data_IF_382327076642
#
_entry.id   IF_382327076642
#
_cell.length_a   1.000
_cell.length_b   1.000
_cell.length_c   1.000
_cell.angle_alpha   90.00
_cell.angle_beta   90.00
_cell.angle_gamma   90.00
#
_symmetry.space_group_name_H-M   'P 1'
#
loop_
_entity.id
_entity.type
_entity.pdbx_description
1 polymer ?
#
# COMPACT_ATOMS: atom_id res chain seq x y z
N UNK A 1 10.87 21.02 16.99
CA UNK A 1 9.87 21.42 16.75
C UNK A 1 9.63 22.83 17.00
N UNK A 2 10.29 23.68 16.03
CA UNK A 2 9.94 24.94 16.76
C UNK A 2 8.35 25.39 16.60
N UNK A 3 7.95 26.46 17.36
CA UNK A 3 7.03 27.13 17.68
C UNK A 3 5.94 27.63 16.58
N UNK A 4 6.57 27.69 15.44
CA UNK A 4 5.86 28.04 13.99
C UNK A 4 5.70 26.89 13.54
N UNK A 5 6.33 25.38 13.42
CA UNK A 5 5.76 24.18 12.51
C UNK A 5 4.48 23.91 13.27
N UNK A 6 4.46 23.58 14.60
CA UNK A 6 3.26 23.16 15.49
C UNK A 6 2.13 24.30 14.67
N UNK A 7 1.55 24.91 14.16
CA UNK A 7 0.43 25.95 13.69
C UNK A 7 0.63 25.09 12.29
N UNK A 8 0.94 25.36 11.72
CA UNK A 8 1.14 24.84 10.12
C UNK A 8 0.51 23.05 9.73
N UNK A 9 1.38 22.48 10.85
CA UNK A 9 0.85 21.35 10.86
C UNK A 9 -0.74 20.60 11.40
N UNK A 10 -1.25 21.93 12.43
CA UNK A 10 -2.83 21.28 12.89
C UNK A 10 -3.44 22.00 11.80
N UNK A 11 -3.06 22.63 10.91
CA UNK A 11 -3.77 23.24 9.57
C UNK A 11 -3.83 22.51 7.92
N UNK A 12 -3.03 21.13 8.34
CA UNK A 12 -2.63 20.27 7.38
C UNK A 12 -1.68 20.92 5.88
N UNK A 13 -1.15 21.55 6.41
CA UNK A 13 0.10 22.65 5.54
C UNK A 13 0.86 21.86 5.84
N UNK A 14 1.73 20.47 5.46
CA UNK A 14 2.72 19.79 5.64
C UNK A 14 3.50 19.93 4.41
N UNK A 15 3.61 20.56 3.19
CA UNK A 15 4.21 20.96 2.49
C UNK A 15 5.30 21.92 3.27
N UNK A 16 4.97 22.93 4.02
CA UNK A 16 5.55 24.12 4.34
C UNK A 16 6.22 23.75 5.62
N UNK A 17 5.92 22.64 6.25
CA UNK A 17 6.88 22.12 7.05
C UNK A 17 8.15 21.26 6.46
N UNK A 18 7.77 20.61 5.55
CA UNK A 18 8.73 19.61 4.94
C UNK A 18 9.77 20.51 4.31
N UNK A 19 9.64 21.75 4.04
CA UNK A 19 10.03 23.07 3.21
C UNK A 19 11.33 23.27 4.57
N UNK A 20 10.01 23.92 5.68
CA UNK A 20 11.58 24.23 6.41
C UNK A 20 12.27 23.03 6.91
N UNK A 21 12.38 21.48 6.72
CA UNK A 21 13.15 20.53 7.26
C UNK A 21 14.35 20.40 5.89
N UNK A 22 13.53 21.00 4.29
CA UNK A 22 14.08 20.72 3.35
C UNK A 22 14.07 19.26 2.89
N UNK A 23 12.98 18.86 2.96
CA UNK A 23 12.59 17.29 2.90
C UNK A 23 11.53 17.07 2.24
N UNK A 24 11.68 16.01 1.24
CA UNK A 24 10.71 15.38 0.34
C UNK A 24 9.24 14.97 1.33
N UNK A 25 8.10 15.29 1.07
CA UNK A 25 6.90 14.72 1.62
C UNK A 25 6.10 13.95 0.62
N UNK A 26 6.17 12.94 1.08
CA UNK A 26 5.23 11.47 0.13
C UNK A 26 3.84 11.44 0.79
N UNK A 27 2.93 11.17 -0.18
CA UNK A 27 1.67 11.39 -0.05
C UNK A 27 1.20 10.02 -0.56
N UNK A 28 0.12 9.29 0.37
CA UNK A 28 -0.90 7.58 -0.27
C UNK A 28 -2.47 8.49 -0.54
N UNK A 29 -2.74 8.72 -1.31
CA UNK A 29 -4.01 9.01 -1.55
C UNK A 29 -4.90 7.68 -1.13
N UNK A 30 -4.34 6.27 -0.99
CA UNK A 30 -4.95 5.02 -0.12
C UNK A 30 -5.03 5.02 1.34
N UNK A 31 -6.04 5.00 1.80
CA UNK A 31 -6.66 4.68 3.03
C UNK A 31 -6.64 3.01 3.14
N UNK A 32 -5.91 2.30 4.02
CA UNK A 32 -6.29 0.95 4.14
C UNK A 32 -7.10 0.61 5.19
N UNK A 33 -7.78 -0.59 5.06
CA UNK A 33 -9.30 -0.69 6.21
C UNK A 33 -8.20 -1.07 7.97
N UNK A 34 -9.30 -0.86 8.63
CA UNK A 34 -8.67 -0.81 10.24
C UNK A 34 -7.84 -2.58 10.62
N UNK A 35 -7.10 -2.33 11.39
CA UNK A 35 -6.01 -3.66 11.33
C UNK A 35 -6.70 -4.50 12.27
N UNK A 36 -8.59 -4.15 12.73
CA UNK A 36 -8.51 -5.10 14.09
C UNK A 36 -9.51 -6.00 13.39
N UNK A 37 -9.37 -6.11 11.56
CA UNK A 37 -10.55 -6.55 10.65
C UNK A 37 -12.27 -6.57 10.95
N UNK A 38 -12.15 -5.54 11.58
CA UNK A 38 -13.46 -4.36 11.57
C UNK A 38 -13.85 -4.16 10.09
N UNK A 39 -14.05 -5.26 9.12
CA UNK A 39 -14.56 -4.65 7.96
C UNK A 39 -15.97 -3.59 7.51
N UNK A 40 -15.96 -2.95 6.67
CA UNK A 40 -16.77 -1.95 6.61
C UNK A 40 -16.23 -0.19 7.38
N UNK A 41 -15.20 0.06 7.94
CA UNK A 41 -15.01 1.76 7.80
C UNK A 41 -14.15 2.54 6.85
N UNK A 42 -14.69 2.51 5.51
CA UNK A 42 -14.29 2.69 4.46
C UNK A 42 -15.04 4.11 3.96
N UNK A 43 -15.86 4.14 4.75
CA UNK A 43 -16.27 5.82 4.41
C UNK A 43 -15.45 7.07 4.86
N UNK A 44 -14.23 6.62 5.26
CA UNK A 44 -13.64 7.57 5.58
C UNK A 44 -12.51 7.96 4.29
N UNK A 45 -12.31 7.42 2.74
CA UNK A 45 -11.49 6.87 2.22
C UNK A 45 -11.96 7.91 1.03
N UNK A 46 -11.44 8.77 0.79
CA UNK A 46 -11.27 9.45 -0.87
C UNK A 46 -12.01 8.82 -1.76
N UNK A 47 -12.77 9.77 -2.22
CA UNK A 47 -13.75 8.65 -3.78
C UNK A 47 -12.71 9.08 -4.97
N UNK A 48 -12.56 7.90 -5.48
CA UNK A 48 -11.65 7.67 -6.44
C UNK A 48 -11.36 9.45 -7.58
N UNK A 49 -12.63 9.97 -7.88
CA UNK A 49 -12.21 11.56 -8.57
C UNK A 49 -11.63 12.40 -7.07
N UNK A 50 -12.07 12.55 -6.13
CA UNK A 50 -11.14 13.37 -5.12
C UNK A 50 -9.58 12.91 -5.44
N UNK A 51 -9.42 11.87 -5.55
CA UNK A 51 -8.06 11.22 -5.64
C UNK A 51 -7.19 11.54 -6.51
N UNK A 52 -7.83 11.52 -8.02
CA UNK A 52 -7.90 11.41 -9.24
C UNK A 52 -7.50 13.37 -9.09
N UNK A 53 -8.17 14.44 -8.64
CA UNK A 53 -8.10 15.06 -8.39
C UNK A 53 -6.71 15.76 -8.07
N UNK A 54 -6.71 15.45 -7.05
CA UNK A 54 -5.29 15.45 -5.80
C UNK A 54 -4.37 15.45 -6.32
N UNK A 55 -4.25 13.70 -7.01
CA UNK A 55 -3.13 13.21 -7.64
C UNK A 55 -2.74 14.39 -8.92
N UNK A 56 -3.59 14.95 -9.74
CA UNK A 56 -3.33 15.84 -10.74
C UNK A 56 -2.68 17.30 -10.63
N UNK A 57 -3.60 17.69 -8.82
CA UNK A 57 -2.76 18.95 -8.01
C UNK A 57 -1.07 19.16 -8.03
N UNK A 58 -0.67 17.54 -8.11
CA UNK A 58 0.85 17.89 -7.97
C UNK A 58 1.65 17.22 -9.16
N UNK A 59 2.40 18.11 -9.54
CA UNK A 59 3.04 18.16 -10.79
C UNK A 59 4.28 16.70 -10.64
N UNK A 60 4.64 16.25 -9.46
CA UNK A 60 5.11 15.00 -9.34
C UNK A 60 4.89 13.95 -8.95
N UNK A 61 3.39 14.00 -9.01
CA UNK A 61 2.56 13.04 -8.69
C UNK A 61 2.30 12.45 -10.17
N UNK A 62 1.74 13.46 -11.13
CA UNK A 62 1.30 13.58 -12.49
C UNK A 62 2.72 12.78 -13.03
N UNK A 63 3.68 13.57 -13.00
CA UNK A 63 5.66 12.51 -13.58
C UNK A 63 5.28 11.19 -13.08
N UNK A 64 4.77 10.98 -12.09
CA UNK A 64 5.24 9.63 -11.14
C UNK A 64 4.13 8.61 -12.28
N UNK A 65 3.12 9.15 -12.11
CA UNK A 65 1.77 8.05 -12.73
C UNK A 65 2.16 8.00 -14.34
N UNK A 66 2.17 9.35 -15.14
CA UNK A 66 2.79 9.22 -16.23
C UNK A 66 3.83 8.09 -17.15
N UNK A 67 4.73 8.78 -15.83
CA UNK A 67 6.13 7.17 -16.01
C UNK A 67 5.78 5.69 -15.89
N UNK A 68 4.62 5.52 -15.18
CA UNK A 68 4.29 4.33 -14.38
C UNK A 68 3.48 3.77 -15.79
N UNK A 69 2.60 4.16 -16.40
CA UNK A 69 2.23 4.01 -17.29
C UNK A 69 2.46 3.91 -18.63
N UNK A 70 3.36 4.74 -18.72
CA UNK A 70 4.63 4.58 -20.17
C UNK A 70 4.97 3.38 -19.78
N UNK A 71 5.71 2.49 -18.66
CA UNK A 71 6.63 1.13 -18.07
C UNK A 71 5.52 0.05 -18.09
N UNK A 72 4.37 0.57 -18.23
CA UNK A 72 3.31 -0.54 -18.00
C UNK A 72 3.64 -1.69 -18.66
N UNK A 73 3.73 -2.98 -18.27
CA UNK A 73 4.21 -4.38 -19.08
C UNK A 73 2.79 -5.42 -18.40
N UNK A 74 2.94 -6.29 -19.22
CA UNK A 74 1.81 -7.74 -19.10
C UNK A 74 2.53 -8.55 -17.99
N UNK A 75 3.56 -8.14 -17.86
CA UNK A 75 4.76 -9.35 -16.81
C UNK A 75 4.65 -8.47 -15.29
N UNK A 76 4.18 -7.91 -14.94
CA UNK A 76 4.31 -6.79 -13.88
C UNK A 76 4.07 -7.98 -12.79
N UNK A 77 5.41 -8.67 -12.21
CA UNK A 77 5.20 -9.60 -10.76
C UNK A 77 4.95 -8.26 -9.91
N UNK A 78 4.30 -8.06 -8.63
CA UNK A 78 4.32 -7.67 -7.68
C UNK A 78 5.94 -8.41 -6.94
N UNK A 79 6.78 -7.13 -6.79
CA UNK A 79 8.14 -7.37 -5.80
C UNK A 79 7.96 -7.46 -4.95
N UNK A 80 7.30 -8.25 -3.57
CA UNK A 80 6.75 -7.99 -2.50
C UNK A 80 8.43 -8.64 -1.60
N UNK A 81 8.97 -7.48 -0.82
CA UNK A 81 9.88 -7.92 0.15
C UNK A 81 9.82 -8.59 1.41
N UNK A 82 8.36 -8.68 2.17
CA UNK A 82 7.98 -8.93 3.24
C UNK A 82 8.00 -10.18 3.33
N UNK A 83 8.94 -10.61 4.56
CA UNK A 83 8.97 -11.87 4.80
C UNK A 83 10.39 -12.29 4.21
N UNK A 84 11.04 -11.30 3.20
CA UNK A 84 12.35 -12.04 2.57
C UNK A 84 13.70 -10.81 3.23
N UNK A 85 13.45 -9.63 2.95
CA UNK A 85 13.91 -8.40 3.41
C UNK A 85 13.83 -7.37 3.97
N UNK A 86 12.16 -7.42 4.79
CA UNK A 86 11.47 -6.93 5.35
C UNK A 86 10.57 -7.82 6.71
N UNK A 87 10.41 -7.36 7.74
CA UNK A 87 9.41 -7.84 8.40
C UNK A 87 8.70 -6.58 9.29
N UNK A 88 7.57 -6.72 10.17
CA UNK A 88 7.00 -5.63 10.43
C UNK A 88 6.80 -6.22 12.01
N UNK A 89 6.85 -5.52 13.42
CA UNK A 89 6.95 -5.95 14.80
C UNK A 89 5.90 -5.09 15.49
N UNK A 90 4.77 -5.46 15.55
CA UNK A 90 3.56 -4.64 16.36
C UNK A 90 4.36 -4.40 18.18
N UNK A 91 2.90 -3.49 18.63
CA UNK A 91 3.43 -3.21 20.24
C UNK A 91 3.30 -4.45 20.81
N UNK A 92 3.02 -5.28 20.90
CA UNK A 92 2.77 -7.04 21.26
C UNK A 92 4.03 -7.49 21.32
N UNK A 93 4.96 -7.43 20.08
CA UNK A 93 6.15 -7.97 20.28
C UNK A 93 5.71 -9.26 19.18
N UNK A 94 4.99 -8.97 18.58
CA UNK A 94 4.49 -9.81 17.54
C UNK A 94 5.45 -9.75 16.10
N UNK A 95 5.60 -10.31 15.48
CA UNK A 95 6.22 -10.18 13.76
C UNK A 95 5.67 -10.57 12.87
N UNK A 96 5.21 -10.12 11.70
CA UNK A 96 4.77 -10.98 10.92
C UNK A 96 5.11 -9.62 9.29
N UNK A 97 4.82 -10.70 8.12
CA UNK A 97 5.65 -10.02 7.07
C UNK A 97 5.73 -8.45 6.46
N UNK A 98 4.63 -8.07 7.00
CA UNK A 98 4.36 -6.79 6.61
C UNK A 98 3.59 -6.14 7.47
N UNK A 99 3.20 -5.04 7.94
CA UNK A 99 1.95 -4.14 8.72
C UNK A 99 0.72 -4.23 8.22
N UNK A 100 0.47 -4.37 7.15
CA UNK A 100 -1.26 -5.29 6.88
C UNK A 100 -1.19 -6.66 7.01
N UNK A 101 -0.56 -7.66 7.44
CA UNK A 101 -0.74 -8.99 7.61
C UNK A 101 -1.13 -9.24 9.49
N UNK A 102 -2.17 -9.25 9.56
CA UNK A 102 -2.53 -9.23 11.15
C UNK A 102 -3.01 -10.23 11.42
N UNK A 103 -3.55 -11.33 10.46
CA UNK A 103 -4.41 -12.63 10.99
C UNK A 103 -3.24 -13.99 12.18
N UNK A 104 -1.93 -13.58 10.98
CA UNK A 104 -0.83 -14.76 11.48
C UNK A 104 0.01 -13.86 11.95
N UNK A 105 0.93 -13.99 13.27
CA UNK A 105 2.07 -13.55 13.71
C UNK A 105 2.67 -14.40 14.53
N UNK A 106 4.08 -14.35 14.65
CA UNK A 106 5.03 -15.12 15.71
C UNK A 106 5.68 -14.57 16.70
N UNK A 107 5.40 -14.87 18.10
CA UNK A 107 5.92 -13.85 18.93
C UNK A 107 7.25 -13.50 18.95
N UNK A 108 8.12 -12.48 18.57
CA UNK A 108 9.18 -12.03 18.69
C UNK A 108 10.42 -12.51 19.33
N UNK A 109 9.95 -12.55 20.80
CA UNK A 109 10.72 -12.72 21.98
C UNK A 109 10.66 -13.78 22.45
N UNK A 110 9.48 -14.75 21.76
CA UNK A 110 9.89 -16.01 22.36
C UNK A 110 10.08 -17.26 21.48
N UNK A 111 10.76 -16.64 20.49
CA UNK A 111 11.50 -17.31 19.45
C UNK A 111 13.04 -17.02 18.80
N UNK A 112 13.47 -18.49 18.51
CA UNK A 112 14.88 -17.67 18.05
C UNK A 112 14.91 -17.27 16.52
N UNK A 113 15.56 -16.88 15.87
CA UNK A 113 15.90 -16.34 15.04
C UNK A 113 15.90 -17.18 13.67
N UNK A 114 15.89 -18.27 13.75
CA UNK A 114 15.79 -19.52 12.51
C UNK A 114 14.23 -19.98 12.47
N UNK A 115 13.72 -19.93 13.63
CA UNK A 115 12.74 -20.13 13.70
C UNK A 115 11.67 -18.79 12.97
N UNK A 116 12.00 -18.04 13.41
CA UNK A 116 11.29 -16.68 12.70
C UNK A 116 11.81 -16.11 11.31
N UNK A 117 12.44 -16.50 10.73
CA UNK A 117 12.79 -16.32 10.03
C UNK A 117 12.23 -17.17 8.51
N UNK A 118 11.94 -18.67 9.18
CA UNK A 118 11.31 -19.64 8.44
C UNK A 118 10.02 -19.10 8.39
N UNK A 119 9.50 -18.95 9.41
CA UNK A 119 7.80 -18.41 9.43
C UNK A 119 7.23 -17.02 8.60
N UNK A 120 8.41 -16.40 8.61
CA UNK A 120 8.56 -15.27 7.99
C UNK A 120 8.39 -15.64 6.34
N UNK A 121 9.69 -16.43 5.94
CA UNK A 121 9.54 -17.06 4.23
C UNK A 121 8.29 -17.82 4.00
N UNK A 122 7.96 -18.33 4.96
CA UNK A 122 6.54 -19.40 4.92
C UNK A 122 5.45 -18.53 4.39
N UNK A 123 5.34 -17.04 5.37
CA UNK A 123 3.99 -16.45 5.47
C UNK A 123 4.39 -15.92 3.72
N UNK A 124 5.54 -15.05 3.44
CA UNK A 124 5.55 -14.63 2.05
C UNK A 124 5.49 -15.53 1.21
N UNK A 125 5.82 -17.32 1.17
CA UNK A 125 5.42 -17.58 -0.04
C UNK A 125 3.63 -18.51 0.08
N UNK A 126 2.80 -17.92 1.08
CA UNK A 126 1.67 -17.85 0.87
C UNK A 126 0.73 -16.88 0.18
N UNK A 127 1.54 -15.56 0.70
CA UNK A 127 1.41 -14.29 0.27
C UNK A 127 1.33 -14.43 -1.37
N UNK A 128 2.52 -14.49 -1.89
CA UNK A 128 2.70 -14.76 -3.12
C UNK A 128 1.84 -15.88 -4.18
N UNK A 129 1.45 -16.61 -3.49
CA UNK A 129 -0.12 -18.05 -3.73
C UNK A 129 -1.09 -17.14 -4.37
N UNK A 130 -1.52 -16.69 -3.06
CA UNK A 130 -2.72 -15.98 -3.44
C UNK A 130 -2.63 -15.35 -4.83
N UNK A 131 -1.84 -14.43 -4.54
CA UNK A 131 -1.55 -13.78 -6.01
C UNK A 131 -1.91 -14.54 -7.28
N UNK A 132 -0.86 -15.30 -7.43
CA UNK A 132 -0.69 -16.03 -8.43
C UNK A 132 -1.65 -17.00 -8.60
N UNK A 133 -2.56 -18.05 -7.80
CA UNK A 133 -3.70 -17.81 -8.35
C UNK A 133 -5.04 -17.06 -7.99
N UNK A 134 -4.85 -15.64 -8.60
CA UNK A 134 -5.89 -14.70 -8.58
C UNK A 134 -6.01 -14.48 -9.80
N UNK A 135 -7.25 -13.82 -10.23
CA UNK A 135 -7.08 -13.08 -11.47
C UNK A 135 -6.48 -12.03 -11.77
N UNK A 136 -5.37 -11.30 -10.54
CA UNK A 136 -4.34 -9.90 -10.77
C UNK A 136 -3.45 -10.52 -11.56
N UNK A 137 -2.77 -12.19 -11.27
CA UNK A 137 -1.53 -12.67 -11.74
C UNK A 137 -1.39 -12.26 -13.28
N UNK A 138 -2.20 -12.22 -14.35
CA UNK A 138 -2.34 -12.14 -15.98
C UNK A 138 -2.58 -10.24 -15.84
N UNK A 139 -3.37 -9.62 -15.01
CA UNK A 139 -3.70 -8.35 -15.19
C UNK A 139 -2.43 -7.38 -15.83
N UNK A 140 -2.64 -6.88 -16.75
CA UNK A 140 -1.68 -5.34 -17.21
C UNK A 140 -1.98 -4.76 -16.69
N UNK A 141 -2.69 -4.12 -15.88
CA UNK A 141 -2.78 -2.92 -14.84
C UNK A 141 -2.26 -3.08 -13.57
N UNK A 142 -1.60 -4.39 -13.70
CA UNK A 142 -1.07 -4.64 -12.32
C UNK A 142 -0.59 -3.64 -11.27
N UNK A 143 0.44 -3.27 -12.49
CA UNK A 143 1.43 -2.41 -11.56
C UNK A 143 0.93 -0.91 -11.57
N UNK A 144 -0.01 -0.84 -11.89
CA UNK A 144 -0.90 0.77 -11.48
C UNK A 144 -1.43 0.22 -10.39
N UNK A 145 -2.02 -0.75 -10.06
CA UNK A 145 -3.34 -0.82 -9.13
C UNK A 145 -3.15 -0.80 -7.53
N UNK A 146 -1.68 -1.32 -7.44
CA UNK A 146 -0.83 -1.13 -6.11
C UNK A 146 -1.77 -2.25 -5.01
N UNK A 147 -2.64 -3.40 -5.58
CA UNK A 147 -3.50 -3.93 -5.22
C UNK A 147 -2.10 -5.60 -4.32
N UNK A 148 -2.75 -5.80 -3.51
CA UNK A 148 -1.70 -7.11 -2.44
C UNK A 148 -2.47 -7.90 -1.98
N UNK A 149 -2.59 -9.09 -1.64
CA UNK A 149 -3.22 -10.28 -0.98
C UNK A 149 -3.53 -9.98 0.20
N UNK A 150 -2.82 -9.29 1.70
CA UNK A 150 -2.33 -8.39 3.00
C UNK A 150 -3.66 -7.54 2.53
N UNK A 151 -4.21 -6.50 1.64
CA UNK A 151 -4.83 -5.81 1.46
C UNK A 151 -6.17 -6.24 1.28
N UNK A 152 -6.61 -7.43 0.15
CA UNK A 152 -7.71 -7.60 -0.15
C UNK A 152 -8.04 -8.36 1.66
N UNK A 153 -7.13 -9.04 2.15
CA UNK A 153 -8.11 -9.74 3.18
C UNK A 153 -8.35 -8.85 3.92
N UNK A 154 -7.57 -7.65 4.42
CA UNK A 154 -8.33 -6.49 5.24
C UNK A 154 -9.82 -5.38 4.82
N UNK A 155 -9.52 -5.96 3.49
CA UNK A 155 -11.09 -5.47 3.03
C UNK A 155 -12.31 -6.15 2.70
N UNK A 156 -11.97 -7.24 2.64
CA UNK A 156 -12.83 -8.02 2.33
C UNK A 156 -12.62 -9.99 2.62
N UNK A 157 -11.72 -9.67 3.54
CA UNK A 157 -11.67 -11.50 3.67
C UNK A 157 -11.24 -12.21 3.53
N UNK A 158 -10.50 -11.86 1.95
CA UNK A 158 -10.03 -13.43 1.25
C UNK A 158 -9.19 -12.32 0.33
N UNK A 159 -7.47 -13.42 0.40
CA UNK A 159 -6.73 -12.87 0.30
C UNK A 159 -6.15 -13.08 -1.94
N UNK A 160 -7.22 -13.61 -2.72
CA UNK A 160 -6.88 -13.87 -3.59
C UNK A 160 -8.05 -12.97 -4.51
N UNK A 161 -9.20 -12.47 -3.92
CA UNK A 161 -10.26 -11.64 -5.07
C UNK A 161 -9.31 -9.98 -5.10
N UNK A 162 -9.31 -9.58 -5.87
CA UNK A 162 -9.36 -8.10 -6.20
C UNK A 162 -9.90 -7.32 -5.24
N UNK A 163 -9.70 -5.90 -5.31
CA UNK A 163 -10.55 -5.02 -4.67
C UNK A 163 -10.81 -4.20 -5.78
N UNK A 164 -12.26 -4.24 -5.86
CA UNK A 164 -12.88 -3.19 -6.87
C UNK A 164 -12.93 -1.93 -7.18
N UNK A 165 -12.50 -1.49 -6.14
CA UNK A 165 -12.03 0.04 -5.73
C UNK A 165 -10.73 0.27 -6.72
N UNK A 166 -9.63 -0.32 -6.36
CA UNK A 166 -8.45 -0.20 -6.67
C UNK A 166 -8.06 -1.03 -8.13
N UNK A 167 -9.15 -1.72 -8.59
CA UNK A 167 -9.16 -2.09 -10.17
C UNK A 167 -9.86 -0.36 -10.69
N UNK A 168 -10.70 -0.06 -10.38
CA UNK A 168 -11.48 1.45 -10.73
C UNK A 168 -10.53 2.28 -10.83
N UNK A 169 -9.58 2.40 -9.67
CA UNK A 169 -8.83 3.39 -9.43
C UNK A 169 -7.42 3.25 -10.21
N UNK A 170 -6.92 2.25 -10.94
CA UNK A 170 -5.95 1.91 -11.97
C UNK A 170 -6.54 2.60 -13.35
N UNK A 171 -7.63 1.59 -13.62
CA UNK A 171 -8.12 2.50 -14.78
C UNK A 171 -8.27 3.94 -14.90
N UNK A 172 -8.86 4.61 -13.72
CA UNK A 172 -9.27 5.83 -13.61
C UNK A 172 -7.77 6.94 -13.79
N UNK A 173 -6.57 6.39 -13.45
CA UNK A 173 -5.39 6.65 -13.64
C UNK A 173 -5.10 6.78 -14.61
N UNK A 174 -5.03 5.28 -15.07
CA UNK A 174 -4.60 5.15 -16.67
C UNK A 174 -5.19 6.12 -17.79
N UNK A 175 -6.51 6.57 -17.87
CA UNK A 175 -7.36 7.51 -18.53
C UNK A 175 -6.94 9.20 -18.34
N UNK A 176 -6.83 9.16 -16.77
CA UNK A 176 -6.14 10.51 -16.66
C UNK A 176 -4.99 10.78 -16.69
N UNK A 177 -3.99 10.04 -17.03
CA UNK A 177 -2.50 10.54 -16.55
C UNK A 177 -2.30 9.85 -17.80
N UNK A 178 -2.66 9.20 -19.00
CA UNK A 178 -2.32 8.97 -20.47
C UNK A 178 -2.24 10.30 -21.14
N UNK A 179 -0.98 10.49 -21.99
CA UNK A 179 -0.80 11.79 -22.54
C UNK A 179 -1.70 11.51 -24.13
N UNK A 180 -2.27 12.67 -24.15
CA UNK A 180 -2.99 12.77 -25.67
C UNK A 180 -1.71 13.57 -26.54
#
# INVERSE_FOLDING_TARGET
IGKETIPAALEGKFDDIARVYKKEIMYDAIIFPQKDLMRGKLSQRASIDDIINFEHSNPETVSFWRKSISNMTSQACIKCGGGINSLSIDAGGYASICSLYVEDKISFLSNDEKTIRKYLKDSHNKMQSYYINSKCSTCDQKSICRWCAAYANLEHGNSSEPIDFMCELAQRRISAFTEV
#
